data_IF_421503088559
#
_entry.id   IF_421503088559
#
_cell.length_a   1.000
_cell.length_b   1.000
_cell.length_c   1.000
_cell.angle_alpha   90.00
_cell.angle_beta   90.00
_cell.angle_gamma   90.00
#
_symmetry.space_group_name_H-M   'P 1'
#
loop_
_entity.id
_entity.type
_entity.pdbx_description
1 polymer ?
#
# COMPACT_ATOMS: atom_id res chain seq x y z
N UNK A 1 -52.11 40.63 69.37
CA UNK A 1 -51.36 39.31 68.83
C UNK A 1 -50.43 39.46 68.44
N UNK A 2 -48.89 38.80 68.64
CA UNK A 2 -47.63 39.17 67.26
C UNK A 2 -47.72 38.07 66.76
N UNK A 3 -47.71 38.71 65.46
CA UNK A 3 -47.38 38.59 64.22
C UNK A 3 -46.08 38.20 63.95
N UNK A 4 -45.30 37.42 64.13
CA UNK A 4 -43.65 37.20 63.77
C UNK A 4 -43.66 37.45 62.92
N UNK A 5 -42.63 38.32 62.55
CA UNK A 5 -42.21 38.69 61.21
C UNK A 5 -41.15 37.35 60.24
N UNK A 6 -42.53 37.41 59.09
CA UNK A 6 -41.58 35.82 58.13
C UNK A 6 -40.35 36.57 57.30
N UNK A 7 -38.94 36.92 57.79
CA UNK A 7 -38.60 37.17 57.52
C UNK A 7 -37.24 36.11 56.59
N UNK A 8 -37.43 35.37 57.67
CA UNK A 8 -36.40 33.89 57.88
C UNK A 8 -36.73 33.03 56.21
N UNK A 9 -37.78 32.98 56.22
CA UNK A 9 -38.55 32.25 55.13
C UNK A 9 -37.61 32.44 53.04
N UNK A 10 -37.84 33.87 53.03
CA UNK A 10 -37.65 34.63 52.14
C UNK A 10 -35.85 34.81 51.59
N UNK A 11 -35.31 34.81 52.71
CA UNK A 11 -33.79 34.62 52.55
C UNK A 11 -33.44 32.74 51.77
N UNK A 12 -34.02 32.30 52.59
CA UNK A 12 -34.37 30.69 52.40
C UNK A 12 -34.38 30.05 50.84
N UNK A 13 -35.43 30.55 50.57
CA UNK A 13 -35.91 31.02 49.56
C UNK A 13 -34.75 31.19 48.41
N UNK A 14 -34.26 32.32 48.26
CA UNK A 14 -33.25 33.18 47.64
C UNK A 14 -32.41 32.12 47.35
N UNK A 15 -31.59 31.58 48.53
CA UNK A 15 -30.47 31.43 48.85
C UNK A 15 -30.74 29.69 48.47
N UNK A 16 -32.13 29.17 48.26
CA UNK A 16 -31.86 27.71 47.18
C UNK A 16 -31.76 28.15 46.12
N UNK A 17 -32.20 29.23 45.28
CA UNK A 17 -32.27 29.93 44.28
C UNK A 17 -30.95 29.71 43.71
N UNK A 18 -30.06 30.31 44.34
CA UNK A 18 -28.49 30.87 43.84
C UNK A 18 -28.14 29.31 44.04
N UNK A 19 -28.30 28.63 44.87
CA UNK A 19 -27.48 27.56 44.88
C UNK A 19 -28.11 26.53 43.69
N UNK A 20 -29.66 26.48 43.09
CA UNK A 20 -30.15 25.72 42.58
C UNK A 20 -29.51 26.26 40.78
N UNK A 21 -29.03 27.68 41.01
CA UNK A 21 -28.22 27.99 39.78
C UNK A 21 -26.82 28.08 39.23
N UNK A 22 -26.27 27.55 40.54
CA UNK A 22 -24.73 27.67 41.29
C UNK A 22 -24.60 26.53 40.40
N UNK A 23 -25.49 25.25 40.96
CA UNK A 23 -25.47 23.63 40.82
C UNK A 23 -25.67 23.60 39.58
N UNK A 24 -26.58 24.22 38.76
CA UNK A 24 -27.40 23.91 37.31
C UNK A 24 -26.15 24.41 36.58
N UNK A 25 -25.62 25.88 36.72
CA UNK A 25 -24.23 26.36 36.03
C UNK A 25 -22.59 25.80 36.18
N UNK A 26 -22.78 24.96 37.34
CA UNK A 26 -21.67 23.79 37.24
C UNK A 26 -21.92 22.76 36.40
N UNK A 27 -23.58 21.62 36.22
CA UNK A 27 -23.33 20.93 35.65
C UNK A 27 -23.49 21.05 34.31
N UNK A 28 -23.33 22.59 34.10
CA UNK A 28 -23.63 22.92 32.57
C UNK A 28 -22.07 23.30 31.73
N UNK A 29 -21.00 23.02 32.68
CA UNK A 29 -19.82 23.61 33.00
C UNK A 29 -19.41 21.93 32.88
N UNK A 30 -19.86 20.85 33.21
CA UNK A 30 -19.58 19.75 33.18
C UNK A 30 -19.96 18.63 32.18
N UNK A 31 -20.64 19.10 30.78
CA UNK A 31 -21.03 18.61 29.95
C UNK A 31 -20.87 19.35 28.38
N UNK A 32 -19.57 20.11 28.71
CA UNK A 32 -18.54 20.70 27.43
C UNK A 32 -17.08 19.74 27.70
N UNK A 33 -17.15 18.45 27.11
CA UNK A 33 -16.73 17.76 26.59
C UNK A 33 -16.63 18.50 25.38
N UNK A 34 -16.22 19.14 24.78
CA UNK A 34 -15.82 20.15 23.11
C UNK A 34 -15.82 17.84 22.48
N UNK A 35 -16.59 17.58 21.96
CA UNK A 35 -16.88 16.55 21.37
C UNK A 35 -14.85 16.54 20.42
N UNK A 36 -14.10 16.21 21.11
CA UNK A 36 -12.82 15.35 20.62
C UNK A 36 -12.64 14.84 18.78
N UNK A 37 -12.36 15.70 18.10
CA UNK A 37 -12.23 14.81 16.90
C UNK A 37 -11.91 13.57 17.10
N UNK A 38 -12.86 12.92 15.91
CA UNK A 38 -13.04 11.84 16.65
C UNK A 38 -12.14 10.60 15.57
N UNK A 39 -11.32 10.13 15.68
CA UNK A 39 -9.69 9.36 15.56
C UNK A 39 -10.41 8.98 13.95
N UNK A 40 -11.84 8.78 13.72
CA UNK A 40 -11.95 8.21 12.06
C UNK A 40 -12.13 9.46 11.47
N UNK A 41 -12.24 11.01 11.82
CA UNK A 41 -12.53 11.64 10.82
C UNK A 41 -11.22 12.69 10.31
N UNK A 42 -9.82 12.09 10.93
CA UNK A 42 -8.31 12.52 10.67
C UNK A 42 -8.48 12.19 9.69
N UNK A 43 -8.30 12.81 8.51
CA UNK A 43 -7.86 12.25 7.06
C UNK A 43 -5.71 12.30 7.24
N UNK A 44 -5.62 10.98 6.95
CA UNK A 44 -4.35 10.88 6.75
C UNK A 44 -3.69 10.02 5.48
N UNK A 45 -3.05 10.08 5.10
CA UNK A 45 -2.49 9.73 3.49
C UNK A 45 -0.71 9.32 3.99
N UNK A 46 -0.64 8.04 3.28
CA UNK A 46 0.56 7.73 3.01
C UNK A 46 0.73 6.83 2.18
N UNK A 47 2.02 6.84 1.03
CA UNK A 47 2.54 6.40 -0.58
C UNK A 47 3.94 6.46 -0.26
N UNK A 48 3.98 5.63 -1.83
CA UNK A 48 5.34 5.76 -2.44
C UNK A 48 5.51 5.73 -4.13
N UNK A 49 6.41 6.50 -4.51
CA UNK A 49 6.78 6.86 -5.72
C UNK A 49 8.11 6.26 -6.49
N UNK A 50 8.35 5.30 -7.24
CA UNK A 50 9.67 5.55 -7.79
C UNK A 50 10.01 6.73 -8.14
N UNK A 51 11.39 7.22 -7.57
CA UNK A 51 11.78 8.75 -7.79
C UNK A 51 11.99 9.23 -9.27
N UNK A 52 12.55 8.47 -10.32
CA UNK A 52 12.38 8.91 -11.73
C UNK A 52 10.78 9.60 -11.95
N UNK A 53 9.71 8.72 -11.61
CA UNK A 53 8.28 9.05 -11.41
C UNK A 53 7.30 10.08 -10.40
N UNK A 54 8.67 10.40 -9.30
CA UNK A 54 7.71 11.35 -8.40
C UNK A 54 7.74 12.63 -8.77
N UNK A 55 6.49 13.63 -8.52
CA UNK A 55 6.38 14.71 -8.85
C UNK A 55 6.99 15.39 -8.07
N UNK A 56 7.31 16.70 -8.38
CA UNK A 56 8.32 17.63 -7.23
C UNK A 56 7.33 17.91 -6.34
N UNK A 57 6.06 17.93 -5.66
CA UNK A 57 4.87 18.96 -5.13
C UNK A 57 4.43 17.52 -4.26
N UNK A 58 3.46 17.88 -3.61
CA UNK A 58 3.28 15.99 -2.37
C UNK A 58 1.80 16.39 -2.87
N UNK A 59 0.97 17.50 -2.88
CA UNK A 59 -0.52 17.39 -3.25
C UNK A 59 -0.79 16.05 -4.72
N UNK A 60 -0.04 16.98 -5.87
CA UNK A 60 0.01 15.68 -7.22
C UNK A 60 -0.01 14.25 -6.75
N UNK A 61 1.10 14.31 -6.56
CA UNK A 61 1.70 12.85 -5.71
C UNK A 61 1.10 11.94 -4.71
N UNK A 62 -0.07 12.74 -4.07
CA UNK A 62 -1.35 11.99 -3.51
C UNK A 62 -2.29 11.30 -4.41
N UNK A 63 -2.88 12.29 -5.22
CA UNK A 63 -3.67 11.91 -5.87
C UNK A 63 -4.10 10.67 -6.38
N UNK A 64 -2.87 10.42 -7.12
CA UNK A 64 -2.55 8.91 -7.79
C UNK A 64 -1.17 8.11 -7.32
N UNK A 65 -1.37 7.93 -6.06
CA UNK A 65 0.07 7.08 -5.52
C UNK A 65 -0.50 5.92 -5.45
N UNK A 66 0.69 4.69 -5.64
CA UNK A 66 0.60 3.50 -5.15
C UNK A 66 1.01 3.40 -3.94
N UNK A 67 0.47 2.62 -2.89
CA UNK A 67 0.65 1.70 -2.07
C UNK A 67 1.42 0.11 -2.36
N UNK A 68 1.39 0.28 -2.99
CA UNK A 68 2.70 -1.05 -3.45
C UNK A 68 3.58 -1.01 -4.16
N UNK A 69 4.95 -1.31 -4.04
CA UNK A 69 5.94 -0.93 -5.49
C UNK A 69 7.04 -2.25 -5.10
N UNK A 70 7.02 -2.63 -6.87
CA UNK A 70 8.11 -3.34 -7.33
C UNK A 70 9.27 -2.63 -7.96
N UNK A 71 10.45 -2.69 -7.02
CA UNK A 71 11.75 -1.81 -7.67
C UNK A 71 12.70 -3.20 -7.66
N UNK A 72 13.82 -2.25 -8.68
CA UNK A 72 15.09 -3.16 -8.51
C UNK A 72 16.07 -2.73 -7.60
N UNK A 73 16.89 -3.53 -6.86
CA UNK A 73 18.38 -3.12 -6.07
C UNK A 73 18.61 -1.87 -6.26
N UNK A 74 19.08 -1.18 -5.14
CA UNK A 74 19.91 0.40 -5.49
C UNK A 74 18.72 1.66 -5.70
N UNK A 75 17.45 1.34 -6.59
CA UNK A 75 16.83 2.22 -6.59
C UNK A 75 16.03 3.05 -5.56
N UNK A 76 16.07 4.09 -5.99
CA UNK A 76 15.44 5.36 -4.74
C UNK A 76 13.86 5.19 -4.91
N UNK A 77 13.21 5.90 -4.08
CA UNK A 77 11.57 6.04 -4.13
C UNK A 77 11.64 7.07 -2.96
N UNK A 78 10.60 7.75 -3.88
CA UNK A 78 9.79 9.03 -2.62
C UNK A 78 8.77 8.47 -1.84
N UNK A 79 8.80 9.05 -0.82
CA UNK A 79 7.84 8.46 0.38
C UNK A 79 6.93 9.85 0.72
N UNK A 80 5.84 10.10 0.39
CA UNK A 80 4.95 10.93 0.30
C UNK A 80 3.75 10.85 1.42
N UNK A 81 3.68 11.64 2.59
CA UNK A 81 2.15 12.05 3.75
C UNK A 81 2.48 12.97 3.68
N UNK A 82 0.49 13.00 4.19
CA UNK A 82 -0.57 14.04 4.90
C UNK A 82 -0.49 13.71 5.87
N UNK A 83 -0.25 14.49 7.07
CA UNK A 83 -1.32 14.26 8.35
C UNK A 83 -2.16 15.33 8.06
N UNK A 84 -3.05 15.26 9.07
CA UNK A 84 -4.16 16.62 9.53
C UNK A 84 -3.78 17.00 10.37
N UNK A 85 -4.16 18.47 10.37
CA UNK A 85 -4.04 19.48 11.67
C UNK A 85 -3.97 19.64 13.05
N UNK A 86 -4.53 18.43 13.71
CA UNK A 86 -5.29 17.79 14.88
C UNK A 86 -4.20 17.10 15.20
N UNK A 87 -3.47 16.21 14.57
CA UNK A 87 -2.00 16.03 14.75
C UNK A 87 -1.24 16.88 15.60
N UNK A 88 -0.39 16.63 16.93
CA UNK A 88 0.21 17.03 17.87
C UNK A 88 1.66 16.72 17.95
N UNK A 89 1.66 15.73 16.88
CA UNK A 89 3.32 15.30 16.92
C UNK A 89 4.02 14.83 16.20
N UNK A 90 5.44 14.66 15.28
CA UNK A 90 6.13 14.39 14.40
C UNK A 90 5.48 13.18 13.78
N UNK A 91 5.62 13.08 12.44
CA UNK A 91 5.19 11.49 12.04
C UNK A 91 6.79 10.65 12.01
N UNK A 92 6.35 9.29 12.54
CA UNK A 92 7.61 8.19 12.68
C UNK A 92 7.17 7.51 11.14
N UNK A 93 8.33 7.13 10.43
CA UNK A 93 8.15 6.36 9.43
C UNK A 93 9.40 4.99 10.07
N UNK A 94 8.64 4.14 10.00
CA UNK A 94 9.42 2.73 9.95
C UNK A 94 9.41 1.92 8.96
N UNK A 95 10.78 1.30 8.50
CA UNK A 95 10.68 0.60 7.85
C UNK A 95 11.34 -0.87 7.93
N UNK A 96 11.71 -1.56 6.92
CA UNK A 96 11.57 -3.08 7.53
C UNK A 96 12.90 -3.66 8.07
N UNK A 97 13.77 -3.20 7.97
CA UNK A 97 15.38 -3.44 8.48
C UNK A 97 14.89 -2.81 10.06
N UNK A 98 14.26 -2.12 10.45
CA UNK A 98 14.41 -1.49 11.91
C UNK A 98 14.62 -0.24 11.51
N UNK A 99 14.96 0.34 10.84
CA UNK A 99 15.06 1.93 10.41
C UNK A 99 13.93 2.81 11.03
N UNK A 100 13.90 4.40 11.53
CA UNK A 100 13.21 4.85 11.67
C UNK A 100 13.51 6.32 11.53
N UNK A 101 12.59 7.03 10.93
CA UNK A 101 12.77 8.57 10.35
C UNK A 101 11.52 9.43 11.41
N UNK A 102 11.91 10.20 11.89
CA UNK A 102 10.83 10.91 12.57
C UNK A 102 10.96 12.41 11.22
N UNK A 103 9.98 12.84 10.85
CA UNK A 103 9.76 14.25 10.00
C UNK A 103 8.31 15.14 11.21
N UNK A 104 8.51 16.21 10.46
CA UNK A 104 7.59 17.37 11.18
C UNK A 104 5.78 16.46 10.59
N UNK A 105 5.01 16.50 11.19
CA UNK A 105 3.51 15.95 10.75
C UNK A 105 2.98 16.90 9.67
N UNK A 106 3.22 17.68 9.43
CA UNK A 106 2.90 18.76 8.13
C UNK A 106 2.95 17.61 6.74
N UNK A 107 2.17 17.94 5.94
CA UNK A 107 2.89 17.66 4.31
C UNK A 107 3.86 17.20 3.74
N UNK A 108 4.52 16.25 3.85
CA UNK A 108 6.27 16.19 3.24
C UNK A 108 6.28 14.72 2.38
N UNK A 109 7.41 14.80 2.16
CA UNK A 109 8.23 13.82 1.81
C UNK A 109 9.68 13.61 1.77
N UNK A 110 10.17 12.46 1.41
CA UNK A 110 11.34 11.82 1.84
C UNK A 110 11.79 10.84 0.84
N UNK A 111 13.19 11.22 0.39
CA UNK A 111 13.63 10.05 -0.69
C UNK A 111 14.64 9.18 0.24
N UNK A 112 14.37 7.62 -0.25
CA UNK A 112 14.67 6.53 0.64
C UNK A 112 15.24 5.45 0.00
N UNK A 113 16.18 4.82 -0.37
CA UNK A 113 16.84 3.71 -0.93
C UNK A 113 16.50 2.19 -0.22
N UNK A 114 15.41 1.68 -0.19
CA UNK A 114 14.89 0.34 0.03
C UNK A 114 16.17 -0.75 -0.03
N UNK A 115 16.83 -1.31 0.92
CA UNK A 115 17.65 -2.43 0.44
C UNK A 115 16.58 -3.49 0.44
N UNK A 116 15.86 -3.81 1.68
CA UNK A 116 15.15 -5.27 1.99
C UNK A 116 13.58 -4.95 1.43
N UNK A 117 13.09 -6.21 0.71
CA UNK A 117 11.58 -6.53 0.75
C UNK A 117 10.81 -6.02 2.25
N UNK A 118 9.74 -5.28 2.06
CA UNK A 118 8.86 -5.73 4.11
C UNK A 118 7.50 -4.29 3.21
N UNK A 119 6.84 -4.43 4.36
CA UNK A 119 6.30 -3.25 4.72
C UNK A 119 6.80 -1.89 5.43
N UNK A 120 6.74 -0.80 4.75
CA UNK A 120 7.05 0.62 5.46
C UNK A 120 5.82 0.83 6.20
N UNK A 121 5.76 1.35 7.21
CA UNK A 121 4.96 2.05 8.18
C UNK A 121 4.70 3.66 8.72
N UNK A 122 3.93 4.40 8.45
CA UNK A 122 3.81 5.68 8.91
C UNK A 122 3.05 5.39 10.00
N UNK A 123 3.48 6.00 11.43
CA UNK A 123 2.61 6.22 12.49
C UNK A 123 2.25 8.06 12.64
N UNK A 124 0.91 8.30 12.87
CA UNK A 124 0.43 9.87 12.93
C UNK A 124 0.17 9.81 14.94
N UNK A 125 0.38 10.48 15.23
CA UNK A 125 -0.07 10.56 16.87
C UNK A 125 -0.45 12.08 17.26
N UNK A 126 -1.65 12.59 17.65
CA UNK A 126 -2.76 13.09 18.32
C UNK A 126 -2.54 13.04 19.97
N UNK A 127 -3.17 14.09 20.19
CA UNK A 127 -3.22 14.17 22.00
C UNK A 127 -4.54 12.31 22.32
N UNK A 128 -5.35 11.97 21.56
CA UNK A 128 -6.43 11.00 21.94
C UNK A 128 -6.45 9.77 20.86
N UNK A 129 -5.63 10.14 19.87
CA UNK A 129 -5.36 9.47 18.39
C UNK A 129 -3.89 9.13 18.04
N UNK A 130 -3.97 7.63 17.48
CA UNK A 130 -2.79 6.91 16.97
C UNK A 130 -3.14 5.98 15.77
N UNK A 131 -2.55 6.44 14.92
CA UNK A 131 -3.32 6.15 12.90
C UNK A 131 -1.91 5.76 12.76
N UNK A 132 -2.30 4.59 12.22
CA UNK A 132 -1.00 3.99 11.59
C UNK A 132 -1.49 3.63 10.15
N UNK A 133 -0.41 3.80 8.86
CA UNK A 133 -0.68 3.50 7.28
C UNK A 133 0.55 2.91 7.08
N UNK A 134 0.55 1.72 6.04
CA UNK A 134 1.47 1.07 5.31
C UNK A 134 1.74 0.82 3.89
N UNK A 135 2.69 0.70 3.36
CA UNK A 135 2.85 0.81 2.07
C UNK A 135 3.59 -0.87 2.18
N UNK A 136 3.59 -1.26 0.87
CA UNK A 136 4.52 -2.50 0.43
C UNK A 136 5.41 -2.41 -0.28
N UNK A 137 6.71 -2.73 -0.18
CA UNK A 137 7.86 -2.53 -1.30
C UNK A 137 8.65 -3.90 -1.35
N UNK A 138 8.76 -3.90 -2.49
CA UNK A 138 9.44 -5.51 -3.22
C UNK A 138 10.47 -4.75 -3.74
N UNK A 139 11.40 -5.83 -3.28
CA UNK A 139 12.84 -5.05 -4.27
C UNK A 139 13.36 -6.12 -4.34
N UNK A 140 13.42 -6.45 -6.18
CA UNK A 140 14.17 -7.46 -6.88
C UNK A 140 15.32 -7.50 -6.86
N UNK A 141 15.92 -8.49 -6.87
CA UNK A 141 17.77 -9.16 -6.58
C UNK A 141 18.42 -9.69 -7.59
N UNK A 142 17.41 -10.70 -8.08
CA UNK A 142 17.45 -11.77 -8.75
C UNK A 142 16.34 -12.16 -9.58
N UNK A 143 16.61 -13.37 -11.06
CA UNK A 143 15.62 -13.63 -11.26
C UNK A 143 14.58 -14.20 -10.24
N UNK A 144 12.88 -13.72 -10.06
CA UNK A 144 12.22 -14.35 -9.43
C UNK A 144 10.75 -14.94 -9.76
N UNK A 145 10.25 -15.86 -9.21
CA UNK A 145 8.58 -15.67 -9.65
C UNK A 145 7.54 -14.57 -9.31
N UNK A 146 6.71 -14.00 -10.13
CA UNK A 146 5.69 -13.35 -10.26
C UNK A 146 4.25 -13.62 -10.91
N UNK A 147 3.05 -13.41 -10.33
CA UNK A 147 2.06 -14.05 -11.16
C UNK A 147 0.91 -12.51 -11.60
N UNK A 148 1.18 -12.83 -12.66
CA UNK A 148 0.12 -11.98 -13.42
C UNK A 148 -1.59 -12.89 -13.73
N UNK A 149 -2.52 -11.93 -13.02
CA UNK A 149 -3.73 -12.09 -12.75
C UNK A 149 -4.47 -11.18 -14.32
N UNK A 150 -5.04 -11.88 -14.77
CA UNK A 150 -5.34 -11.75 -15.84
C UNK A 150 -6.78 -11.49 -15.76
N UNK A 151 -8.07 -10.80 -15.84
CA UNK A 151 -9.47 -10.69 -15.57
C UNK A 151 -10.11 -10.51 -17.11
N UNK A 152 -11.65 -11.06 -17.49
CA UNK A 152 -12.18 -11.13 -19.02
C UNK A 152 -12.83 -12.32 -18.97
N UNK A 153 -13.36 -12.79 -20.58
CA UNK A 153 -13.82 -14.08 -20.53
C UNK A 153 -13.03 -14.49 -22.06
N UNK A 154 -13.70 -15.43 -22.54
CA UNK A 154 -12.90 -16.21 -23.79
C UNK A 154 -13.40 -15.48 -24.94
N UNK A 155 -14.50 -14.89 -24.86
CA UNK A 155 -14.89 -13.87 -25.80
C UNK A 155 -14.69 -12.45 -26.40
N UNK A 156 -14.09 -12.01 -25.34
CA UNK A 156 -13.29 -10.71 -25.18
C UNK A 156 -11.82 -10.65 -24.83
N UNK A 157 -11.24 -11.70 -24.52
CA UNK A 157 -9.88 -11.91 -24.19
C UNK A 157 -10.01 -11.31 -22.87
N UNK A 158 -9.01 -11.26 -22.25
CA UNK A 158 -8.18 -11.55 -20.83
C UNK A 158 -7.22 -10.12 -20.67
N UNK A 159 -7.30 -9.10 -19.50
CA UNK A 159 -6.58 -8.54 -19.70
C UNK A 159 -6.39 -7.39 -18.38
N UNK A 160 -5.05 -7.13 -18.25
CA UNK A 160 -4.81 -6.80 -17.38
C UNK A 160 -3.43 -5.42 -17.49
N UNK A 161 -3.41 -4.42 -16.88
CA UNK A 161 -3.11 -3.09 -16.70
C UNK A 161 -1.85 -3.38 -15.35
N UNK A 162 -0.61 -2.80 -15.58
CA UNK A 162 0.34 -2.85 -15.05
C UNK A 162 1.09 -1.50 -14.84
N UNK A 163 0.58 -0.88 -13.64
CA UNK A 163 1.29 0.75 -13.27
C UNK A 163 2.63 1.14 -13.51
N UNK A 164 3.22 2.11 -14.07
CA UNK A 164 4.50 1.77 -14.03
C UNK A 164 5.27 2.87 -12.66
N UNK A 165 4.06 3.67 -12.38
CA UNK A 165 4.45 4.25 -10.99
C UNK A 165 4.44 3.45 -9.66
N UNK A 166 3.98 2.23 -9.95
CA UNK A 166 4.15 0.73 -8.85
C UNK A 166 5.33 0.03 -9.57
N UNK A 167 5.59 -0.16 -10.75
CA UNK A 167 6.66 -1.08 -10.90
C UNK A 167 7.51 -0.56 -11.61
N UNK A 168 8.88 -0.66 -11.36
CA UNK A 168 9.52 -0.15 -12.22
C UNK A 168 10.05 -0.51 -13.50
N UNK A 169 10.74 0.03 -14.32
CA UNK A 169 11.03 0.36 -15.70
C UNK A 169 12.30 -0.66 -16.47
N UNK A 170 13.05 -1.05 -14.84
CA UNK A 170 13.91 -2.31 -15.18
C UNK A 170 13.86 -3.43 -14.50
N UNK A 171 12.21 -3.55 -14.42
CA UNK A 171 11.83 -4.97 -14.01
C UNK A 171 11.18 -5.50 -14.92
N UNK A 172 11.97 -6.42 -15.56
CA UNK A 172 11.39 -7.13 -16.92
C UNK A 172 10.98 -8.65 -16.78
N UNK A 173 10.07 -9.12 -17.68
CA UNK A 173 9.40 -10.55 -17.83
C UNK A 173 10.94 -11.50 -18.72
N UNK A 174 11.49 -12.45 -18.23
CA UNK A 174 12.32 -13.67 -18.37
C UNK A 174 11.30 -14.69 -19.29
N UNK A 175 10.47 -14.92 -18.88
CA UNK A 175 9.71 -16.12 -19.11
C UNK A 175 8.44 -15.90 -18.69
N UNK A 176 7.50 -16.76 -19.71
CA UNK A 176 5.76 -16.71 -18.85
C UNK A 176 5.58 -18.03 -19.33
N UNK A 177 4.34 -18.43 -18.40
CA UNK A 177 3.41 -19.58 -18.52
C UNK A 177 2.56 -19.90 -17.79
N UNK A 178 1.48 -20.39 -18.65
CA UNK A 178 -0.33 -20.38 -18.35
C UNK A 178 0.10 -21.21 -16.89
N UNK A 179 -0.40 -20.76 -16.10
CA UNK A 179 -0.80 -21.82 -14.41
C UNK A 179 -2.25 -21.46 -13.88
N UNK A 180 -2.69 -22.31 -13.19
CA UNK A 180 -3.97 -22.65 -12.51
C UNK A 180 -4.12 -20.59 -11.68
N UNK A 181 -5.03 -20.34 -11.57
CA UNK A 181 -5.37 -19.63 -10.58
C UNK A 181 -5.51 -19.99 -9.14
N UNK A 182 -4.73 -19.23 -8.73
CA UNK A 182 -5.12 -19.68 -6.92
C UNK A 182 -6.48 -19.75 -6.34
N UNK A 183 -6.79 -20.97 -6.11
CA UNK A 183 -8.19 -21.01 -5.31
C UNK A 183 -9.49 -21.66 -6.31
N UNK A 184 -9.03 -21.42 -7.46
CA UNK A 184 -9.91 -22.20 -8.29
C UNK A 184 -9.32 -23.56 -8.61
N UNK A 185 -10.69 -24.16 -8.68
CA UNK A 185 -10.96 -25.65 -8.59
C UNK A 185 -11.01 -26.25 -10.22
N UNK A 186 -11.39 -25.26 -11.34
CA UNK A 186 -11.47 -25.78 -12.18
C UNK A 186 -10.36 -25.66 -13.41
N UNK A 187 -10.63 -26.27 -14.84
CA UNK A 187 -9.55 -26.20 -15.84
C UNK A 187 -8.83 -24.55 -16.20
N UNK A 188 -7.70 -24.95 -16.17
CA UNK A 188 -6.94 -23.64 -17.02
C UNK A 188 -6.86 -23.65 -18.33
N UNK A 189 -6.41 -23.05 -19.37
CA UNK A 189 -5.86 -23.18 -20.92
C UNK A 189 -4.59 -22.95 -20.65
N UNK A 190 -3.92 -23.91 -21.35
CA UNK A 190 -2.63 -24.36 -21.72
C UNK A 190 -2.29 -22.89 -22.52
N UNK A 191 -2.45 -22.60 -23.57
CA UNK A 191 -1.83 -21.79 -25.05
C UNK A 191 -2.93 -20.42 -25.46
N UNK A 192 -1.79 -19.46 -25.49
CA UNK A 192 -2.08 -17.89 -25.40
C UNK A 192 -1.45 -17.07 -26.26
N UNK A 193 -2.60 -16.64 -27.03
CA UNK A 193 -1.46 -15.83 -27.97
C UNK A 193 -1.48 -14.50 -26.84
N UNK A 194 -0.77 -14.01 -26.38
CA UNK A 194 -0.42 -12.50 -25.74
C UNK A 194 -0.14 -11.22 -26.52
N UNK A 195 -0.74 -9.93 -25.66
CA UNK A 195 0.37 -9.10 -26.23
C UNK A 195 0.15 -8.24 -25.35
N UNK A 196 1.86 -7.50 -25.37
CA UNK A 196 1.92 -6.24 -24.98
C UNK A 196 2.21 -4.91 -25.27
N UNK A 197 1.41 -3.80 -24.36
CA UNK A 197 2.11 -2.42 -25.04
C UNK A 197 2.32 -1.83 -24.24
N UNK A 198 2.92 -0.63 -24.25
CA UNK A 198 3.48 -0.01 -23.13
C UNK A 198 2.46 1.10 -23.04
N UNK A 199 2.60 1.54 -21.77
CA UNK A 199 2.46 3.55 -21.28
C UNK A 199 2.13 4.69 -22.67
N UNK A 200 3.10 4.46 -22.97
CA UNK A 200 4.03 5.65 -23.77
C UNK A 200 3.15 5.35 -25.32
N UNK A 201 2.66 4.17 -25.86
CA UNK A 201 1.85 3.77 -27.43
C UNK A 201 3.26 3.23 -28.19
N UNK A 202 4.15 2.89 -27.24
CA UNK A 202 4.87 2.15 -28.19
C UNK A 202 4.11 0.75 -29.05
N UNK A 203 4.91 0.42 -30.32
CA UNK A 203 4.41 -0.89 -30.76
C UNK A 203 4.67 -1.85 -29.96
N UNK A 204 3.57 -2.79 -30.14
CA UNK A 204 2.83 -3.65 -29.16
C UNK A 204 3.66 -5.07 -29.56
N UNK A 205 4.41 -5.90 -28.68
CA UNK A 205 5.02 -7.34 -28.36
C UNK A 205 3.93 -7.92 -28.27
N UNK A 206 4.02 -9.14 -29.07
CA UNK A 206 3.49 -9.90 -29.63
C UNK A 206 4.09 -11.44 -29.12
N UNK A 207 3.45 -12.44 -27.69
CA UNK A 207 4.10 -13.51 -27.13
C UNK A 207 3.22 -14.75 -27.83
N UNK A 208 3.71 -15.76 -27.26
CA UNK A 208 3.21 -17.29 -27.63
C UNK A 208 3.39 -18.11 -26.27
N UNK A 209 2.32 -17.97 -25.71
CA UNK A 209 2.53 -18.58 -24.26
C UNK A 209 2.17 -20.16 -23.67
N UNK A 210 2.75 -21.04 -23.67
CA UNK A 210 2.19 -22.29 -24.02
C UNK A 210 2.67 -22.75 -22.19
N UNK A 211 2.05 -24.48 -21.73
CA UNK A 211 2.03 -24.74 -20.47
C UNK A 211 3.91 -24.88 -19.91
N UNK A 212 4.62 -24.83 -21.27
CA UNK A 212 6.09 -25.84 -20.52
C UNK A 212 7.24 -24.14 -20.86
N UNK A 213 6.57 -22.92 -20.53
CA UNK A 213 7.74 -21.97 -20.56
C UNK A 213 7.36 -21.07 -21.82
N UNK A 214 7.15 -20.11 -22.29
CA UNK A 214 7.93 -18.88 -23.37
C UNK A 214 8.52 -18.22 -23.05
N UNK A 215 9.35 -17.90 -23.84
CA UNK A 215 10.71 -16.54 -23.77
C UNK A 215 9.42 -15.15 -23.70
N UNK A 216 9.75 -14.40 -22.71
CA UNK A 216 8.97 -13.20 -22.83
C UNK A 216 9.92 -11.94 -23.40
N UNK A 217 11.02 -12.32 -24.11
CA UNK A 217 12.03 -11.55 -24.87
C UNK A 217 12.47 -10.27 -24.14
N UNK A 218 12.57 -10.67 -22.78
CA UNK A 218 12.86 -9.32 -21.89
C UNK A 218 11.98 -8.39 -22.00
N UNK A 219 11.05 -8.52 -21.84
CA UNK A 219 9.77 -7.23 -21.96
C UNK A 219 9.28 -6.76 -20.81
N UNK A 220 9.49 -5.49 -20.53
CA UNK A 220 9.14 -4.78 -19.19
C UNK A 220 7.81 -5.08 -18.68
N UNK A 221 7.64 -5.51 -17.59
CA UNK A 221 6.67 -5.96 -16.68
C UNK A 221 5.02 -4.86 -16.58
N UNK A 222 5.84 -3.82 -16.50
CA UNK A 222 4.49 -2.41 -16.42
C UNK A 222 4.50 -2.73 -18.33
N UNK A 223 2.69 -2.21 -18.14
CA UNK A 223 2.08 -2.11 -19.44
C UNK A 223 0.75 -2.38 -19.53
N UNK A 224 -0.17 -2.34 -20.65
CA UNK A 224 -1.27 -3.55 -20.73
C UNK A 224 -1.09 -4.41 -21.44
N UNK A 225 -1.56 -5.70 -20.61
CA UNK A 225 -1.43 -6.87 -21.02
C UNK A 225 -2.35 -7.39 -21.64
N UNK A 226 -2.71 -8.27 -22.79
CA UNK A 226 -4.32 -8.90 -23.27
C UNK A 226 -3.42 -10.08 -23.45
N UNK A 227 -4.21 -10.95 -23.14
CA UNK A 227 -4.55 -12.81 -23.34
C UNK A 227 -5.47 -13.61 -23.76
N UNK A 228 -5.29 -13.88 -25.33
CA UNK A 228 -6.42 -14.66 -25.75
C UNK A 228 -6.15 -16.21 -25.86
N UNK A 229 -7.27 -17.13 -25.88
CA UNK A 229 -6.61 -18.27 -25.99
C UNK A 229 -6.31 -19.04 -27.32
N UNK A 230 -5.73 -19.84 -27.30
CA UNK A 230 -5.49 -20.15 -29.14
C UNK A 230 -5.38 -21.87 -29.05
N UNK A 231 -5.29 -22.94 -30.41
CA UNK A 231 -4.84 -24.31 -29.76
C UNK A 231 -6.39 -24.64 -30.21
N UNK A 232 -7.64 -24.41 -30.59
CA UNK A 232 -8.75 -24.95 -30.53
C UNK A 232 -9.00 -26.36 -31.54
N UNK A 233 -8.43 -27.78 -31.19
CA UNK A 233 -9.41 -28.54 -31.69
C UNK A 233 -10.79 -28.99 -30.87
N UNK A 234 -11.36 -27.76 -31.18
CA UNK A 234 -13.05 -28.52 -29.98
C UNK A 234 -13.26 -27.32 -29.09
N UNK A 235 -14.43 -26.92 -29.02
CA UNK A 235 -15.53 -26.40 -28.23
C UNK A 235 -15.25 -26.86 -26.74
N UNK A 236 -14.17 -25.87 -26.13
CA UNK A 236 -14.07 -25.87 -24.61
C UNK A 236 -14.74 -24.67 -24.17
N UNK A 237 -15.56 -24.75 -23.36
CA UNK A 237 -16.14 -23.65 -22.72
C UNK A 237 -15.23 -23.45 -21.14
N UNK A 238 -14.44 -22.24 -21.71
CA UNK A 238 -13.69 -21.66 -20.81
C UNK A 238 -14.37 -20.65 -19.83
N UNK A 239 -14.70 -21.38 -18.60
CA UNK A 239 -15.76 -20.33 -17.82
C UNK A 239 -15.37 -19.70 -16.57
N UNK A 240 -14.00 -19.53 -16.29
CA UNK A 240 -13.32 -18.61 -15.66
C UNK A 240 -13.30 -17.13 -15.87
N UNK A 241 -13.42 -16.40 -15.03
CA UNK A 241 -13.41 -14.96 -15.44
C UNK A 241 -11.87 -14.46 -15.26
N UNK A 242 -10.97 -15.31 -14.65
CA UNK A 242 -9.73 -14.75 -14.76
C UNK A 242 -9.06 -15.79 -14.61
N UNK A 243 -7.54 -15.63 -15.92
CA UNK A 243 -6.30 -16.16 -16.13
C UNK A 243 -5.22 -15.78 -15.57
N UNK A 244 -4.40 -16.66 -15.18
CA UNK A 244 -3.18 -16.33 -14.11
C UNK A 244 -1.75 -17.13 -14.88
N UNK A 245 -0.95 -16.45 -14.71
CA UNK A 245 0.38 -16.52 -15.64
C UNK A 245 0.97 -16.64 -14.73
N UNK A 246 2.52 -17.64 -14.44
CA UNK A 246 3.37 -17.47 -13.88
C UNK A 246 4.25 -16.86 -14.88
N UNK A 247 5.03 -15.93 -14.27
CA UNK A 247 6.22 -15.40 -14.95
C UNK A 247 7.95 -15.29 -14.28
N UNK A 248 8.43 -15.12 -14.79
CA UNK A 248 10.09 -14.78 -14.05
C UNK A 248 10.39 -13.92 -14.43
N UNK A 249 10.28 -13.11 -13.34
CA UNK A 249 10.75 -11.42 -13.46
C UNK A 249 12.24 -10.86 -12.68
N UNK A 250 12.95 -10.15 -13.62
CA UNK A 250 13.92 -9.93 -13.26
C UNK A 250 14.47 -8.15 -13.17
N UNK A 251 15.67 -7.73 -12.91
CA UNK A 251 16.15 -6.71 -12.82
C UNK A 251 17.23 -6.29 -13.93
N UNK A 252 17.06 -5.23 -14.88
CA UNK A 252 17.73 -5.43 -16.73
C UNK A 252 19.39 -4.52 -15.72
N UNK A 253 20.09 -4.50 -16.46
CA UNK A 253 20.32 -5.67 -17.47
C UNK A 253 20.32 -7.14 -16.31
N UNK A 254 19.33 -8.41 -17.02
CA UNK A 254 19.08 -9.45 -16.67
C UNK A 254 20.95 -10.55 -16.16
N UNK A 255 21.60 -9.91 -15.78
CA UNK A 255 23.12 -11.16 -15.64
C UNK A 255 23.21 -11.65 -14.23
N UNK A 256 22.38 -12.99 -14.58
CA UNK A 256 22.82 -13.93 -13.73
C UNK A 256 21.86 -15.23 -14.12
N UNK A 257 22.21 -16.38 -13.99
CA UNK A 257 21.41 -17.71 -14.47
C UNK A 257 21.27 -18.29 -13.42
N UNK A 258 20.11 -18.78 -13.54
CA UNK A 258 18.93 -19.53 -12.45
C UNK A 258 19.49 -19.97 -11.02
N UNK A 259 21.28 -19.95 -10.80
CA UNK A 259 21.47 -20.68 -9.94
C UNK A 259 21.89 -19.95 -8.65
N UNK A 260 21.63 -18.45 -8.19
CA UNK A 260 22.06 -18.01 -7.08
C UNK A 260 20.89 -17.65 -6.11
N UNK A 261 20.28 -19.21 -6.09
CA UNK A 261 19.55 -19.64 -4.54
C UNK A 261 20.44 -19.11 -3.70
N UNK A 262 20.68 -17.83 -3.00
CA UNK A 262 21.25 -17.42 -1.68
C UNK A 262 20.51 -18.35 -0.67
N UNK A 263 21.13 -18.66 0.53
CA UNK A 263 20.78 -19.54 1.21
C UNK A 263 19.68 -18.48 2.47
N UNK A 264 18.65 -19.01 2.83
CA UNK A 264 17.98 -18.34 4.37
C UNK A 264 18.65 -17.98 4.93
N UNK A 265 18.73 -16.80 5.47
CA UNK A 265 19.50 -16.30 6.50
C UNK A 265 19.68 -17.22 8.02
N UNK A 266 20.72 -17.80 8.04
CA UNK A 266 20.99 -18.72 9.50
C UNK A 266 21.05 -17.17 10.17
N UNK A 267 20.13 -17.55 11.90
CA UNK A 267 20.53 -15.99 12.40
C UNK A 267 22.13 -16.12 13.44
N UNK A 268 22.59 -15.36 12.60
CA UNK A 268 23.93 -15.11 13.90
C UNK A 268 23.28 -14.86 15.04
N UNK A 269 23.39 -15.51 16.33
CA UNK A 269 24.05 -15.34 17.95
C UNK A 269 24.30 -14.28 18.07
N UNK A 270 23.90 -13.25 19.05
CA UNK A 270 24.65 -11.96 19.26
C UNK A 270 25.09 -12.37 20.21
N UNK A 271 26.54 -11.48 20.63
CA UNK A 271 27.85 -11.22 21.38
C UNK A 271 26.94 -11.38 22.70
N UNK A 272 26.98 -12.50 23.67
CA UNK A 272 26.84 -12.42 24.92
C UNK A 272 27.82 -11.10 25.52
N UNK A 273 27.14 -10.27 25.89
CA UNK A 273 27.45 -9.20 27.06
C UNK A 273 28.24 -9.70 28.15
N UNK A 274 29.51 -10.12 28.47
CA UNK A 274 30.06 -10.19 29.74
C UNK A 274 30.18 -9.35 30.59
N UNK A 275 29.15 -9.93 31.98
CA UNK A 275 29.16 -8.68 33.12
C UNK A 275 30.64 -8.27 33.62
N UNK A 276 30.74 -7.26 33.62
CA UNK A 276 31.61 -6.15 34.70
C UNK A 276 31.07 -5.44 35.27
#
# INVERSE_FOLDING_TARGET
MKCRSNDSSRKYIILLIILGLAVGGLMVMTVSCAEGVKCTDIKTMFCAIIKELAPASVQPALEDCPTSLIICEGEEIVLYWQGDATLTSNVSITGPAGEVYDFPISEGFATVTPVISGEWKITFTGEHCRISKSISIRVIKGPEPYTIVANGNIDTGFFCDINPKSVSKKVIVLSIRSTQCGGASGFYWENWSGKKTEWNGSNPIFLNITKDDGSANNTQLAGHWSFYPTGMGGTSSYTEKSACFRVTICCEPCNQSPTDIYPTPTPTPWPTRSPQ
#
